data_IF_593258121679
#
_entry.id   IF_593258121679
#
_cell.length_a   1.000
_cell.length_b   1.000
_cell.length_c   1.000
_cell.angle_alpha   90.00
_cell.angle_beta   90.00
_cell.angle_gamma   90.00
#
_symmetry.space_group_name_H-M   'P 1'
#
loop_
_entity.id
_entity.type
_entity.pdbx_description
1 polymer ?
#
# COMPACT_ATOMS: atom_id res chain seq x y z
N UNK A 1 -43.76 -50.74 -27.26
CA UNK A 1 -42.35 -50.07 -26.97
C UNK A 1 -42.13 -48.71 -27.21
N UNK A 2 -43.06 -47.42 -26.97
CA UNK A 2 -42.66 -46.04 -27.63
C UNK A 2 -43.48 -45.45 -26.50
N UNK A 3 -44.10 -45.61 -25.45
CA UNK A 3 -44.86 -44.53 -24.64
C UNK A 3 -44.14 -44.34 -23.07
N UNK A 4 -42.50 -44.70 -23.05
CA UNK A 4 -41.83 -44.14 -21.52
C UNK A 4 -41.05 -43.54 -21.75
N UNK A 5 -40.69 -42.88 -22.61
CA UNK A 5 -39.31 -41.50 -23.16
C UNK A 5 -39.72 -40.31 -22.75
N UNK A 6 -41.21 -39.98 -23.09
CA UNK A 6 -41.32 -38.40 -22.49
C UNK A 6 -41.65 -37.62 -21.20
N UNK A 7 -41.81 -38.57 -20.00
CA UNK A 7 -41.77 -38.30 -18.77
C UNK A 7 -40.68 -37.78 -18.57
N UNK A 8 -39.73 -38.20 -18.31
CA UNK A 8 -37.89 -37.86 -18.24
C UNK A 8 -37.56 -36.39 -18.48
N UNK A 9 -38.03 -35.85 -19.71
CA UNK A 9 -37.54 -34.53 -20.22
C UNK A 9 -38.14 -33.69 -19.43
N UNK A 10 -39.59 -33.54 -19.14
CA UNK A 10 -40.35 -32.38 -18.27
C UNK A 10 -39.92 -32.39 -17.23
N UNK A 11 -39.50 -33.51 -16.37
CA UNK A 11 -38.64 -32.68 -15.06
C UNK A 11 -37.34 -32.13 -15.17
N UNK A 12 -36.11 -32.29 -15.88
CA UNK A 12 -35.29 -31.60 -16.19
C UNK A 12 -35.43 -30.20 -16.56
N UNK A 13 -36.95 -30.12 -17.49
CA UNK A 13 -36.98 -28.34 -17.98
C UNK A 13 -37.10 -27.81 -16.67
N UNK A 14 -38.08 -28.29 -16.21
CA UNK A 14 -38.98 -27.53 -14.49
C UNK A 14 -37.86 -27.28 -13.67
N UNK A 15 -36.71 -27.98 -13.41
CA UNK A 15 -35.35 -28.13 -12.87
C UNK A 15 -34.60 -26.70 -13.04
N UNK A 16 -34.57 -26.39 -14.52
CA UNK A 16 -33.60 -25.55 -14.63
C UNK A 16 -34.40 -24.04 -15.13
N UNK A 17 -36.31 -23.84 -14.93
CA UNK A 17 -36.54 -22.67 -14.61
C UNK A 17 -36.57 -22.64 -13.06
N UNK A 18 -36.96 -23.51 -12.28
CA UNK A 18 -36.57 -23.05 -11.12
C UNK A 18 -35.48 -22.59 -10.36
N UNK A 19 -34.50 -23.34 -11.08
CA UNK A 19 -32.75 -22.27 -10.43
C UNK A 19 -32.70 -21.30 -11.62
N UNK A 20 -33.01 -20.97 -12.47
CA UNK A 20 -33.05 -19.38 -13.14
C UNK A 20 -34.03 -18.43 -12.18
N UNK A 21 -35.04 -19.07 -11.95
CA UNK A 21 -36.06 -17.99 -10.88
C UNK A 21 -35.45 -18.09 -9.43
N UNK A 22 -34.93 -19.06 -8.81
CA UNK A 22 -34.25 -18.86 -7.62
C UNK A 22 -32.26 -17.78 -7.61
N UNK A 23 -31.99 -18.05 -8.80
CA UNK A 23 -30.74 -17.40 -9.21
C UNK A 23 -31.38 -15.85 -9.44
N UNK A 24 -32.15 -15.67 -9.86
CA UNK A 24 -33.36 -14.04 -10.42
C UNK A 24 -33.19 -13.41 -9.06
N UNK A 25 -33.81 -14.17 -7.77
CA UNK A 25 -34.42 -13.76 -6.49
C UNK A 25 -32.95 -13.28 -5.42
N UNK A 26 -32.36 -14.91 -5.90
CA UNK A 26 -31.08 -14.45 -4.86
C UNK A 26 -30.21 -13.04 -5.55
N UNK A 27 -30.06 -13.06 -6.58
CA UNK A 27 -29.49 -11.90 -7.10
C UNK A 27 -29.92 -10.45 -7.25
N UNK A 28 -31.43 -10.32 -6.93
CA UNK A 28 -32.32 -9.33 -6.13
C UNK A 28 -31.83 -8.73 -4.98
N UNK A 29 -31.62 -9.75 -3.82
CA UNK A 29 -31.47 -9.78 -2.61
C UNK A 29 -30.30 -9.55 -2.14
N UNK A 30 -28.98 -10.18 -3.13
CA UNK A 30 -27.27 -9.74 -3.30
C UNK A 30 -27.60 -7.88 -3.15
N UNK A 31 -28.46 -7.11 -4.55
CA UNK A 31 -28.26 -6.37 -4.67
C UNK A 31 -28.77 -5.15 -4.03
N UNK A 32 -29.92 -5.52 -3.36
CA UNK A 32 -30.07 -5.00 -2.22
C UNK A 32 -29.74 -4.70 -0.77
N UNK A 33 -28.88 -6.00 -1.12
CA UNK A 33 -27.68 -6.16 0.33
C UNK A 33 -26.57 -5.38 0.25
N UNK A 34 -26.04 -5.43 -1.26
CA UNK A 34 -25.06 -4.17 -1.76
C UNK A 34 -25.14 -2.91 -1.52
N UNK A 35 -26.97 -2.25 -1.66
CA UNK A 35 -26.93 -1.05 -2.14
C UNK A 35 -27.24 -0.50 -0.34
N UNK A 36 -27.38 -0.93 0.71
CA UNK A 36 -27.58 -0.96 1.82
C UNK A 36 -25.96 -1.44 2.88
N UNK A 37 -25.42 -1.61 2.03
CA UNK A 37 -23.99 -2.52 2.98
C UNK A 37 -23.18 -1.23 3.58
N UNK A 38 -23.35 -1.15 4.72
CA UNK A 38 -21.92 -0.25 5.16
C UNK A 38 -20.70 -1.00 5.63
N UNK A 39 -19.50 -0.62 5.35
CA UNK A 39 -18.01 -1.31 5.70
C UNK A 39 -18.28 -1.06 7.32
N UNK A 40 -17.87 -2.39 7.97
CA UNK A 40 -17.69 -1.98 9.22
C UNK A 40 -16.70 -1.12 10.15
N UNK A 41 -17.19 -0.24 11.26
CA UNK A 41 -16.87 1.05 11.81
C UNK A 41 -15.06 0.51 12.00
N UNK A 42 -14.83 -0.86 12.27
CA UNK A 42 -12.89 -1.10 12.47
C UNK A 42 -12.51 -1.43 10.91
N UNK A 43 -13.17 -1.47 10.04
CA UNK A 43 -12.73 -1.65 8.77
C UNK A 43 -12.42 -0.37 7.77
N UNK A 44 -13.43 0.65 7.99
CA UNK A 44 -13.60 1.78 7.75
C UNK A 44 -12.17 3.02 8.93
N UNK A 45 -12.48 2.83 9.92
CA UNK A 45 -11.49 3.45 10.71
C UNK A 45 -10.01 3.57 10.05
N UNK A 46 -9.85 2.31 10.11
CA UNK A 46 -8.47 1.37 9.44
C UNK A 46 -8.10 2.16 8.39
N UNK A 47 -9.17 2.31 7.03
CA UNK A 47 -8.63 2.63 5.54
C UNK A 47 -8.63 3.87 5.78
N UNK A 48 -9.16 4.77 6.83
CA UNK A 48 -8.80 6.33 6.90
C UNK A 48 -7.95 6.63 7.74
N UNK A 49 -7.34 5.84 8.40
CA UNK A 49 -6.16 6.10 9.11
C UNK A 49 -4.63 6.01 7.98
N UNK A 50 -4.91 4.88 6.99
CA UNK A 50 -4.13 4.30 6.57
C UNK A 50 -3.79 5.23 5.28
N UNK A 51 -5.34 5.56 4.74
CA UNK A 51 -5.33 7.08 3.73
C UNK A 51 -4.58 7.96 4.45
N UNK A 52 -4.86 8.81 5.42
CA UNK A 52 -4.32 9.45 6.03
C UNK A 52 -2.71 9.71 6.13
N UNK A 53 -2.29 8.81 6.95
CA UNK A 53 -0.97 8.44 6.70
C UNK A 53 -0.50 8.20 5.29
N UNK A 54 -0.60 8.03 4.34
CA UNK A 54 -0.49 7.56 2.92
C UNK A 54 -0.28 9.28 2.14
N UNK A 55 -1.13 9.85 2.50
CA UNK A 55 -1.64 11.20 1.95
C UNK A 55 -0.54 12.17 2.73
N UNK A 56 -0.04 11.82 3.88
CA UNK A 56 0.58 12.95 4.36
C UNK A 56 2.18 12.65 4.21
N UNK A 57 2.23 10.91 3.77
CA UNK A 57 3.72 10.84 3.84
C UNK A 57 3.92 11.54 1.93
N UNK A 58 2.61 10.99 1.26
CA UNK A 58 3.07 11.67 -0.32
C UNK A 58 3.40 13.11 -0.35
N UNK A 59 2.77 14.21 0.95
CA UNK A 59 3.23 15.97 1.03
C UNK A 59 4.37 15.99 0.98
N UNK A 60 4.89 14.88 2.06
CA UNK A 60 6.04 14.89 2.61
C UNK A 60 7.28 14.83 2.46
N UNK A 61 7.18 13.72 1.11
CA UNK A 61 8.00 13.05 -0.20
C UNK A 61 8.31 13.97 -1.02
N UNK A 62 7.22 14.84 -1.64
CA UNK A 62 7.05 15.36 -2.61
C UNK A 62 7.65 17.08 -2.26
N UNK A 63 7.53 17.66 -1.25
CA UNK A 63 8.30 18.44 -0.52
C UNK A 63 9.33 18.70 -0.74
N UNK A 64 10.08 17.17 -0.10
CA UNK A 64 11.22 16.97 0.10
C UNK A 64 11.95 16.79 -0.91
N UNK A 65 11.14 16.39 -2.30
CA UNK A 65 11.89 16.18 -3.58
C UNK A 65 12.10 17.72 -3.89
N UNK A 66 11.04 18.59 -3.71
CA UNK A 66 11.41 19.67 -4.12
C UNK A 66 12.42 20.56 -3.68
N UNK A 67 12.79 20.28 -2.68
CA UNK A 67 13.99 20.75 -1.69
C UNK A 67 15.45 20.06 -2.20
N UNK A 68 15.05 19.13 -2.65
CA UNK A 68 16.27 18.26 -3.37
C UNK A 68 16.57 18.99 -4.79
N UNK A 69 15.75 18.86 -5.72
CA UNK A 69 16.27 19.56 -6.69
C UNK A 69 16.82 21.25 -6.75
N UNK A 70 16.31 22.17 -5.68
CA UNK A 70 16.35 23.41 -5.17
C UNK A 70 18.43 23.14 -4.70
N UNK A 71 18.45 22.21 -3.95
CA UNK A 71 19.98 21.69 -3.05
C UNK A 71 20.41 21.43 -4.52
N UNK A 72 20.00 20.33 -5.95
CA UNK A 72 20.55 20.00 -6.66
C UNK A 72 21.44 21.24 -7.96
N UNK A 73 20.46 22.26 -7.75
CA UNK A 73 20.67 23.65 -8.81
C UNK A 73 22.37 24.21 -8.00
N UNK A 74 22.16 24.46 -6.31
CA UNK A 74 22.95 25.02 -5.98
C UNK A 74 24.40 24.20 -6.23
N UNK A 75 24.29 22.91 -6.29
CA UNK A 75 25.66 22.14 -6.48
C UNK A 75 26.33 22.37 -8.34
N UNK A 76 25.38 22.74 -8.91
CA UNK A 76 25.32 22.83 -10.51
C UNK A 76 26.14 24.05 -10.46
N UNK A 77 26.22 24.99 -9.44
CA UNK A 77 26.50 26.86 -9.66
C UNK A 77 27.60 26.20 -8.84
N UNK A 78 28.32 25.40 -8.85
CA UNK A 78 29.73 25.44 -7.65
C UNK A 78 30.91 24.94 -8.81
N UNK A 79 32.15 25.98 -9.65
CA UNK A 79 32.81 25.65 -10.24
C UNK A 79 33.86 25.44 -9.66
N UNK A 80 34.38 23.63 -9.67
CA UNK A 80 35.41 23.34 -8.73
C UNK A 80 35.68 21.83 -8.94
N UNK A 81 36.79 21.31 -9.45
CA UNK A 81 37.18 20.02 -9.85
C UNK A 81 35.82 19.07 -10.34
N UNK A 82 36.62 18.32 -11.71
CA UNK A 82 35.94 17.03 -12.75
C UNK A 82 35.22 16.03 -11.97
N UNK A 83 35.32 15.78 -10.73
CA UNK A 83 35.26 14.10 -10.38
C UNK A 83 34.75 14.20 -9.54
N UNK A 84 34.35 15.21 -8.45
CA UNK A 84 33.56 15.38 -7.21
C UNK A 84 32.12 15.55 -7.92
N UNK A 85 31.88 16.47 -8.54
CA UNK A 85 30.47 17.46 -9.04
C UNK A 85 29.62 15.69 -9.75
N UNK A 86 30.47 15.40 -10.73
CA UNK A 86 30.02 13.98 -11.18
C UNK A 86 29.28 13.11 -10.17
N UNK A 87 29.60 12.34 -9.20
CA UNK A 87 29.34 11.57 -8.50
C UNK A 87 28.34 12.31 -7.29
N UNK A 88 28.69 13.37 -7.40
CA UNK A 88 27.43 14.46 -6.27
C UNK A 88 26.19 14.57 -6.83
N UNK A 89 26.28 14.84 -8.20
CA UNK A 89 24.85 15.13 -9.50
C UNK A 89 24.17 13.59 -9.82
N UNK A 90 25.11 12.17 -9.58
CA UNK A 90 24.44 11.03 -9.49
C UNK A 90 23.68 10.97 -8.31
N UNK A 91 24.51 11.44 -7.00
CA UNK A 91 23.06 10.73 -5.77
C UNK A 91 22.53 11.85 -5.64
N UNK A 92 22.36 12.93 -6.21
CA UNK A 92 21.37 13.99 -5.79
C UNK A 92 20.33 13.93 -6.76
N UNK A 93 20.45 13.20 -8.05
CA UNK A 93 19.42 13.07 -9.15
C UNK A 93 18.74 11.72 -8.63
N UNK A 94 19.69 11.07 -8.21
CA UNK A 94 19.09 9.69 -7.65
C UNK A 94 17.97 10.22 -6.87
N UNK A 95 18.35 10.70 -5.80
CA UNK A 95 17.27 11.26 -4.21
C UNK A 95 16.30 11.60 -4.60
N UNK A 96 16.36 12.20 -5.98
CA UNK A 96 15.18 13.26 -6.88
C UNK A 96 14.11 12.15 -7.26
N UNK A 97 14.41 11.57 -8.22
CA UNK A 97 13.61 10.24 -8.77
C UNK A 97 13.04 9.15 -7.58
N UNK A 98 13.74 8.94 -7.12
CA UNK A 98 13.45 7.82 -5.67
C UNK A 98 12.51 8.97 -4.96
N UNK A 99 12.43 10.22 -4.10
CA UNK A 99 11.58 10.81 -3.93
C UNK A 99 10.08 10.90 -4.38
N UNK A 100 10.27 11.04 -6.03
CA UNK A 100 9.30 11.39 -6.63
C UNK A 100 8.59 10.21 -6.93
N UNK A 101 9.20 9.09 -6.99
CA UNK A 101 8.43 7.58 -7.00
C UNK A 101 7.94 6.90 -5.58
N UNK A 102 8.59 7.28 -4.55
CA UNK A 102 7.90 7.25 -3.30
C UNK A 102 6.09 8.01 -3.17
N UNK A 103 6.60 9.52 -3.89
CA UNK A 103 4.93 10.24 -3.62
C UNK A 103 4.21 9.18 -4.91
N UNK A 104 4.52 8.85 -6.06
CA UNK A 104 3.92 8.07 -6.74
C UNK A 104 3.15 6.81 -5.85
N UNK A 105 4.03 6.16 -5.28
CA UNK A 105 3.48 4.78 -4.60
C UNK A 105 2.37 5.41 -3.52
N UNK A 106 3.18 6.21 -2.73
CA UNK A 106 2.15 6.94 -1.50
C UNK A 106 0.57 7.09 -2.17
N UNK A 107 0.80 7.67 -3.72
CA UNK A 107 -0.70 8.24 -4.08
C UNK A 107 -1.50 6.56 -4.50
N UNK A 108 -0.66 5.76 -4.70
CA UNK A 108 -1.27 4.26 -5.03
C UNK A 108 -1.90 3.69 -4.02
N UNK A 109 -1.30 3.57 -2.97
CA UNK A 109 -1.92 3.75 -1.82
C UNK A 109 -3.21 3.75 -1.25
N UNK A 110 -3.06 5.35 -1.24
CA UNK A 110 -3.94 6.23 -1.45
C UNK A 110 -5.46 5.39 -2.31
N UNK A 111 -4.95 5.65 -3.64
CA UNK A 111 -6.27 4.93 -4.61
C UNK A 111 -6.74 3.66 -4.51
N UNK A 112 -5.69 2.78 -4.09
CA UNK A 112 -5.82 1.17 -3.60
C UNK A 112 -7.04 1.33 -2.02
N UNK A 113 -6.90 2.47 -1.13
CA UNK A 113 -7.74 2.29 0.02
C UNK A 113 -9.29 3.14 -0.57
N UNK A 114 -9.01 3.83 -1.48
CA UNK A 114 -10.41 4.47 -1.98
C UNK A 114 -11.48 3.38 -2.73
N UNK A 115 -10.69 2.60 -3.53
CA UNK A 115 -11.48 1.88 -3.98
C UNK A 115 -11.76 0.81 -3.52
N UNK A 116 -12.03 0.56 -2.43
CA UNK A 116 -11.70 -0.60 -1.51
C UNK A 116 -13.43 -1.11 -0.75
N UNK A 117 -13.86 -0.02 -1.04
CA UNK A 117 -15.53 -0.34 -0.40
C UNK A 117 -16.10 -0.19 -1.82
N UNK A 118 -16.20 0.05 -2.70
CA UNK A 118 -16.02 0.05 -4.19
C UNK A 118 -16.26 -1.49 -4.73
N UNK A 119 -15.35 -1.95 -4.04
CA UNK A 119 -14.81 -3.79 -4.10
C UNK A 119 -15.25 -4.32 -3.13
N UNK A 120 -15.71 -4.15 -2.05
CA UNK A 120 -16.25 -4.28 -1.26
C UNK A 120 -17.85 -4.59 -1.42
N UNK A 121 -18.23 -4.08 -1.82
CA UNK A 121 -19.72 -4.20 -2.65
C UNK A 121 -20.02 -4.48 -3.51
N UNK A 122 -18.89 -4.59 -4.77
CA UNK A 122 -18.74 -5.77 -5.93
C UNK A 122 -18.92 -7.11 -5.59
N UNK A 123 -17.98 -7.26 -4.66
CA UNK A 123 -17.81 -8.32 -3.78
C UNK A 123 -19.28 -9.76 -3.14
N UNK A 124 -20.27 -8.41 -2.64
CA UNK A 124 -21.34 -9.37 -1.96
C UNK A 124 -22.51 -9.67 -3.16
N UNK A 125 -22.08 -8.41 -4.54
CA UNK A 125 -23.07 -9.20 -5.58
C UNK A 125 -22.31 -10.53 -6.54
N UNK A 126 -21.21 -10.37 -6.62
CA UNK A 126 -20.19 -11.78 -7.18
C UNK A 126 -20.18 -12.87 -6.31
N UNK A 127 -19.98 -12.87 -4.97
CA UNK A 127 -20.08 -13.91 -3.96
C UNK A 127 -20.65 -14.02 -3.04
N UNK A 128 -21.85 -14.70 -2.73
CA UNK A 128 -22.64 -14.85 -1.22
C UNK A 128 -22.07 -15.41 -0.13
N UNK A 129 -20.70 -15.97 -0.42
CA UNK A 129 -19.89 -16.49 0.62
C UNK A 129 -18.59 -15.60 1.15
N UNK A 130 -18.41 -14.31 0.43
CA UNK A 130 -17.65 -14.00 0.77
C UNK A 130 -17.69 -12.78 2.24
N UNK A 131 -16.40 -12.45 2.77
CA UNK A 131 -16.52 -11.90 4.44
C UNK A 131 -17.40 -10.76 3.62
N UNK A 132 -17.42 -9.89 3.39
CA UNK A 132 -18.76 -8.40 3.46
C UNK A 132 -19.83 -9.06 3.05
N UNK A 133 -20.00 -9.98 2.31
CA UNK A 133 -21.63 -10.26 1.98
C UNK A 133 -22.21 -10.84 3.30
N UNK A 134 -20.94 -11.90 4.40
CA UNK A 134 -21.31 -12.63 5.48
C UNK A 134 -21.52 -11.25 6.70
N UNK A 135 -20.88 -10.39 6.40
CA UNK A 135 -20.95 -9.33 7.67
C UNK A 135 -21.81 -8.17 7.51
N UNK A 136 -22.18 -8.34 5.77
CA UNK A 136 -23.35 -7.55 5.53
C UNK A 136 -24.39 -7.90 5.50
N UNK A 137 -25.27 -9.22 6.14
CA UNK A 137 -25.79 -10.29 6.90
C UNK A 137 -26.25 -10.61 8.46
N UNK A 138 -25.24 -9.55 8.54
CA UNK A 138 -25.14 -9.47 10.57
C UNK A 138 -23.98 -10.54 10.90
N UNK A 139 -23.36 -11.39 10.26
CA UNK A 139 -22.19 -12.35 10.80
C UNK A 139 -21.20 -11.76 11.53
N UNK A 140 -20.90 -12.14 12.54
CA UNK A 140 -19.62 -11.35 13.14
C UNK A 140 -18.59 -11.72 12.72
N UNK A 141 -17.23 -10.82 12.57
CA UNK A 141 -16.34 -10.91 11.88
C UNK A 141 -15.39 -12.12 13.33
N UNK A 142 -14.42 -13.15 12.13
CA UNK A 142 -13.74 -14.05 13.49
C UNK A 142 -12.62 -13.28 14.14
N UNK A 143 -12.56 -13.56 15.09
CA UNK A 143 -11.27 -12.81 15.79
C UNK A 143 -9.90 -13.02 15.80
N UNK A 144 -9.74 -13.94 14.89
CA UNK A 144 -8.00 -14.17 14.34
C UNK A 144 -7.85 -13.15 13.35
N UNK A 145 -8.57 -12.32 12.59
CA UNK A 145 -8.99 -11.19 11.20
C UNK A 145 -8.67 -10.29 11.91
N UNK A 146 -8.53 -10.08 12.98
CA UNK A 146 -8.42 -8.79 14.10
C UNK A 146 -7.15 -8.73 14.56
N UNK A 147 -6.41 -9.76 14.24
CA UNK A 147 -4.46 -9.95 14.55
C UNK A 147 -3.68 -9.50 13.11
N UNK A 148 -4.38 -9.72 11.93
CA UNK A 148 -3.66 -9.42 11.32
C UNK A 148 -4.68 -8.43 10.05
N UNK A 149 -4.48 -7.16 10.27
CA UNK A 149 -5.57 -6.24 9.55
C UNK A 149 -5.41 -6.40 8.21
N UNK A 150 -3.76 -6.81 7.29
CA UNK A 150 -3.85 -6.72 6.12
C UNK A 150 -4.82 -8.00 5.25
N UNK A 151 -4.76 -9.17 5.99
CA UNK A 151 -5.78 -10.20 5.61
C UNK A 151 -7.04 -9.95 5.41
N UNK A 152 -7.51 -9.10 6.60
CA UNK A 152 -8.79 -8.45 6.93
C UNK A 152 -9.08 -7.48 5.70
N UNK A 153 -8.50 -6.86 5.28
CA UNK A 153 -8.28 -5.74 3.47
C UNK A 153 -8.85 -6.49 3.06
N UNK A 154 -7.49 -7.69 2.46
CA UNK A 154 -7.17 -8.75 1.40
C UNK A 154 -8.89 -9.11 1.55
N UNK A 155 -9.61 -9.72 2.37
CA UNK A 155 -10.92 -10.27 2.82
C UNK A 155 -12.03 -9.66 2.23
N UNK A 156 -12.21 -8.69 2.90
CA UNK A 156 -12.97 -7.32 2.11
C UNK A 156 -12.46 -7.29 0.79
N UNK A 157 -11.85 -7.58 -0.24
CA UNK A 157 -11.54 -7.11 -1.34
C UNK A 157 -10.21 -5.89 -1.82
N UNK A 158 -9.44 -6.02 -0.71
CA UNK A 158 -7.99 -5.27 -0.89
C UNK A 158 -7.00 -6.04 -2.14
N UNK A 159 -6.46 -5.27 -2.70
CA UNK A 159 -5.62 -6.04 -3.85
C UNK A 159 -4.40 -6.53 -3.13
N UNK A 160 -4.13 -7.51 -3.33
CA UNK A 160 -2.63 -8.30 -2.83
C UNK A 160 -1.44 -7.65 -2.91
N UNK A 161 -1.51 -6.84 -4.19
CA UNK A 161 -0.32 -5.87 -4.51
C UNK A 161 -0.28 -4.99 -3.54
N UNK A 162 -1.35 -4.37 -2.34
CA UNK A 162 -1.06 -3.76 -1.26
C UNK A 162 -0.31 -3.40 -0.51
N UNK A 163 0.07 -4.87 0.16
CA UNK A 163 1.18 -5.14 0.79
C UNK A 163 2.96 -4.90 -0.01
N UNK A 164 2.75 -5.56 -1.08
CA UNK A 164 4.28 -4.96 -2.08
C UNK A 164 4.10 -3.45 -2.30
N UNK A 165 3.47 -3.38 -2.08
CA UNK A 165 3.58 -1.37 -2.91
C UNK A 165 3.74 -0.26 -1.68
N UNK A 166 3.26 -1.05 -0.50
CA UNK A 166 3.76 -0.34 1.22
C UNK A 166 5.15 -1.08 1.46
N UNK A 167 5.53 -2.31 0.90
CA UNK A 167 6.80 -2.08 1.64
C UNK A 167 7.95 -1.63 0.59
N UNK A 168 7.44 -1.92 -0.73
CA UNK A 168 8.53 -0.77 -1.53
C UNK A 168 8.54 0.55 -1.64
N UNK A 169 7.03 0.90 -1.01
CA UNK A 169 7.72 2.10 -0.45
C UNK A 169 8.03 2.79 0.30
N UNK A 170 8.46 2.28 1.33
CA UNK A 170 9.30 1.61 2.59
C UNK A 170 10.81 1.70 2.10
N UNK A 171 11.23 1.15 1.53
CA UNK A 171 12.43 0.62 0.73
C UNK A 171 12.68 1.37 -0.08
N UNK A 172 12.08 2.11 -1.40
CA UNK A 172 12.37 3.72 -2.14
C UNK A 172 12.72 4.52 -0.95
N UNK A 173 12.07 4.89 -0.12
CA UNK A 173 12.04 5.70 0.99
C UNK A 173 13.52 6.27 1.56
N UNK A 174 13.69 4.78 2.28
CA UNK A 174 15.11 4.51 2.76
C UNK A 174 16.14 4.88 1.80
N UNK A 175 16.29 4.23 0.78
CA UNK A 175 17.12 4.05 -0.46
C UNK A 175 17.64 5.86 -0.55
N UNK A 176 16.24 6.33 -1.02
CA UNK A 176 16.22 7.80 -0.79
C UNK A 176 16.78 8.56 0.12
N UNK A 177 16.44 8.43 1.25
CA UNK A 177 16.74 9.11 2.41
C UNK A 177 18.64 8.79 2.07
N UNK A 178 18.93 7.54 2.01
CA UNK A 178 20.64 6.88 2.36
C UNK A 178 21.02 8.10 1.26
N UNK A 179 20.68 8.01 -0.05
CA UNK A 179 21.30 9.07 -1.25
C UNK A 179 21.39 10.11 -0.84
N UNK A 180 20.31 10.94 -0.35
CA UNK A 180 19.97 11.93 0.09
C UNK A 180 21.63 12.34 1.18
N UNK A 181 21.33 11.61 2.49
CA UNK A 181 22.65 11.91 3.73
C UNK A 181 24.21 11.86 2.72
N UNK A 182 24.16 10.80 1.75
CA UNK A 182 25.24 10.34 0.91
C UNK A 182 25.75 11.72 0.25
N UNK A 183 24.94 12.51 -0.28
CA UNK A 183 24.97 13.55 -1.53
C UNK A 183 25.47 14.66 -0.74
N UNK A 184 24.82 14.95 0.47
CA UNK A 184 25.07 16.27 1.87
C UNK A 184 26.06 15.96 1.81
N UNK A 185 26.57 14.55 2.73
CA UNK A 185 28.00 14.27 3.16
C UNK A 185 29.18 14.80 1.92
N UNK A 186 28.91 14.02 1.13
CA UNK A 186 30.00 14.43 -0.23
C UNK A 186 30.11 16.36 -0.12
N UNK A 187 29.12 16.56 -0.39
CA UNK A 187 28.43 18.32 -0.40
C UNK A 187 29.59 19.15 0.78
N UNK A 188 29.09 18.82 1.97
CA UNK A 188 29.65 19.23 3.20
C UNK A 188 31.27 19.25 3.08
N UNK A 189 31.36 17.67 2.49
CA UNK A 189 33.47 17.68 3.12
C UNK A 189 33.92 18.43 2.12
N UNK A 190 33.36 18.94 0.72
CA UNK A 190 33.93 19.31 -0.22
C UNK A 190 33.79 20.91 -0.32
N UNK A 191 32.90 21.70 0.41
CA UNK A 191 32.62 23.01 0.30
C UNK A 191 32.86 23.74 1.97
N UNK A 192 33.32 22.90 2.87
CA UNK A 192 33.47 23.46 3.98
C UNK A 192 34.87 23.30 4.88
N UNK A 193 35.48 24.22 5.78
CA UNK A 193 36.44 23.69 6.74
C UNK A 193 36.94 22.25 7.22
N UNK A 194 37.65 21.60 7.38
CA UNK A 194 37.62 20.15 7.55
C UNK A 194 36.89 19.91 9.59
N UNK A 195 37.81 21.38 9.98
CA UNK A 195 36.58 21.05 11.71
C UNK A 195 35.20 21.26 11.09
N UNK A 196 34.64 22.06 10.56
CA UNK A 196 32.77 21.84 10.35
C UNK A 196 32.75 20.71 9.97
N UNK A 197 33.00 20.44 8.96
CA UNK A 197 32.89 19.39 8.25
C UNK A 197 32.72 18.14 9.19
N UNK A 198 34.02 17.30 10.17
CA UNK A 198 33.81 16.76 11.09
C UNK A 198 32.83 17.27 12.04
N UNK A 199 32.20 18.16 12.40
CA UNK A 199 31.03 18.57 13.97
C UNK A 199 29.87 18.00 13.18
N UNK A 200 29.44 18.19 11.69
CA UNK A 200 28.67 17.91 10.73
C UNK A 200 28.44 16.33 10.83
N UNK A 201 29.30 15.67 10.09
CA UNK A 201 29.37 13.98 10.26
C UNK A 201 28.96 13.47 11.50
N UNK A 202 29.31 14.02 12.80
CA UNK A 202 29.27 13.51 13.88
C UNK A 202 27.91 13.33 14.77
N UNK A 203 26.83 14.39 13.55
CA UNK A 203 25.75 14.30 14.32
C UNK A 203 24.77 13.76 13.06
N UNK A 204 25.38 14.03 12.00
CA UNK A 204 24.10 12.95 10.85
C UNK A 204 24.18 11.42 10.79
N UNK A 205 25.63 11.01 11.02
CA UNK A 205 25.66 9.43 11.04
C UNK A 205 25.00 9.20 12.26
N UNK A 206 24.79 9.38 13.44
CA UNK A 206 23.96 8.82 14.50
C UNK A 206 22.66 8.85 13.87
N UNK A 207 22.18 10.17 13.42
CA UNK A 207 20.98 10.45 13.09
C UNK A 207 20.37 9.61 12.19
N UNK A 208 20.80 9.00 11.07
CA UNK A 208 21.28 8.18 9.86
C UNK A 208 20.69 6.92 10.71
N UNK A 209 21.27 6.48 11.71
CA UNK A 209 21.45 5.10 12.30
C UNK A 209 20.08 4.86 12.76
N UNK A 210 19.80 6.28 13.89
CA UNK A 210 18.48 6.10 14.45
C UNK A 210 17.14 5.78 13.52
N UNK A 211 17.49 6.63 12.92
CA UNK A 211 16.50 6.52 11.56
C UNK A 211 16.11 4.64 10.91
N UNK A 212 17.04 4.60 10.31
CA UNK A 212 17.11 3.33 10.07
C UNK A 212 16.98 2.21 10.84
N UNK A 213 17.31 2.45 12.08
CA UNK A 213 17.14 1.19 13.14
C UNK A 213 15.61 1.10 13.86
N UNK A 214 14.97 2.54 13.44
CA UNK A 214 13.69 2.57 13.96
C UNK A 214 12.30 2.10 12.80
N UNK A 215 13.23 2.12 11.59
CA UNK A 215 11.94 1.09 10.30
C UNK A 215 12.47 -0.07 10.76
N UNK A 216 13.16 -0.96 11.53
CA UNK A 216 13.81 -2.41 11.86
C UNK A 216 12.94 -3.03 12.46
N UNK A 217 12.09 -2.44 13.27
CA UNK A 217 11.03 -3.41 13.98
C UNK A 217 9.60 -3.65 12.81
N UNK A 218 9.46 -2.73 12.06
CA UNK A 218 8.68 -2.78 10.95
C UNK A 218 8.75 -4.44 9.84
N UNK A 219 9.59 -4.75 9.79
CA UNK A 219 10.29 -5.76 9.19
C UNK A 219 10.39 -7.03 9.83
N UNK A 220 11.26 -6.53 11.36
CA UNK A 220 11.75 -7.70 12.00
C UNK A 220 10.54 -8.46 12.79
N UNK A 221 8.87 -7.81 12.85
CA UNK A 221 8.28 -8.88 13.98
C UNK A 221 7.19 -9.41 12.90
N UNK A 222 7.14 -8.83 11.39
CA UNK A 222 6.16 -9.89 10.74
C UNK A 222 7.19 -11.11 10.18
N UNK A 223 8.26 -11.19 10.13
CA UNK A 223 9.36 -11.77 9.68
C UNK A 223 9.12 -13.57 10.65
N UNK A 224 8.90 -13.46 11.68
CA UNK A 224 8.66 -14.18 13.14
C UNK A 224 7.54 -15.06 12.73
N UNK A 225 6.23 -14.39 12.65
CA UNK A 225 5.10 -14.75 12.80
C UNK A 225 5.09 -15.78 11.71
N UNK A 226 5.35 -15.22 10.66
CA UNK A 226 4.85 -16.07 9.23
C UNK A 226 6.20 -17.55 9.99
N UNK A 227 7.13 -17.54 9.98
CA UNK A 227 7.74 -18.35 10.34
C UNK A 227 7.38 -19.14 11.85
N UNK A 228 6.66 -18.70 12.66
CA UNK A 228 5.31 -19.71 13.66
C UNK A 228 4.44 -20.04 13.52
N UNK A 229 3.73 -20.32 12.18
CA UNK A 229 2.81 -20.93 11.60
C UNK A 229 3.25 -21.72 10.12
N UNK A 230 4.41 -22.04 9.93
CA UNK A 230 4.42 -23.38 8.93
C UNK A 230 5.34 -24.52 9.76
#
# INVERSE_FOLDING_TARGET
MAHLVTSDRRTASNFDEEKANVSGHVGAEALLLAQNFEVPAIVKQRIEADMAQATSAAVITALFSGTLVTLAQLVVTTDGSELVPKTLRWFSYSSIFLAITATFLCLTCVRMCSDLPGFAAQLIVRDPNSLPARVARGEPIPAELFSDMHELMRQFGGAPAYQAVDNAFNLIFMFGCACTFTSLIIWIWHGEETPLAGSVMATVIPTVFCVIWSFRPAYGFRARIVRAFK
#
